data_IF_522291789292
#
_entry.id   IF_522291789292
#
_cell.length_a   1.000
_cell.length_b   1.000
_cell.length_c   1.000
_cell.angle_alpha   90.00
_cell.angle_beta   90.00
_cell.angle_gamma   90.00
#
_symmetry.space_group_name_H-M   'P 1'
#
loop_
_entity.id
_entity.type
_entity.pdbx_description
1 polymer ?
#
# COMPACT_ATOMS: atom_id res chain seq x y z
N UNK A 1 8.18 -15.64 10.89
CA UNK A 1 6.81 -15.51 10.87
C UNK A 1 6.79 -14.19 10.37
N UNK A 2 5.51 -14.68 9.14
CA UNK A 2 6.09 -13.12 8.18
C UNK A 2 4.11 -12.32 8.24
N UNK A 3 3.92 -12.77 9.55
CA UNK A 3 2.72 -12.29 10.08
C UNK A 3 2.82 -11.27 11.45
N UNK A 4 3.68 -10.79 11.16
CA UNK A 4 4.13 -9.59 12.71
C UNK A 4 3.90 -8.16 11.82
N UNK A 5 3.60 -8.08 10.58
CA UNK A 5 3.06 -7.02 9.84
C UNK A 5 1.81 -6.68 9.98
N UNK A 6 1.86 -5.77 10.99
CA UNK A 6 0.31 -4.86 12.03
C UNK A 6 -0.71 -4.46 10.72
N UNK A 7 0.24 -3.89 9.81
CA UNK A 7 -0.40 -3.05 8.51
C UNK A 7 -0.69 -3.85 7.56
N UNK A 8 -0.92 -5.13 7.22
CA UNK A 8 -1.67 -5.86 6.24
C UNK A 8 -3.13 -6.29 6.43
N UNK A 9 -4.09 -6.17 6.40
CA UNK A 9 -5.61 -6.57 6.46
C UNK A 9 -6.11 -6.52 5.45
N UNK A 10 -6.44 -8.27 5.54
CA UNK A 10 -7.38 -8.87 4.09
C UNK A 10 -8.86 -8.14 4.39
N UNK A 11 -9.60 -7.72 3.33
CA UNK A 11 -10.74 -7.22 3.03
C UNK A 11 -11.49 -8.41 2.06
N UNK A 12 -12.80 -8.81 2.32
CA UNK A 12 -13.46 -9.40 1.57
C UNK A 12 -14.87 -8.61 1.09
N UNK A 13 -14.71 -8.79 -0.19
CA UNK A 13 -15.91 -7.27 -0.66
C UNK A 13 -16.46 -8.50 -1.33
N UNK A 14 -17.93 -8.14 -1.86
CA UNK A 14 -18.62 -8.74 -2.81
C UNK A 14 -19.38 -7.43 -4.14
N UNK A 15 -18.34 -7.90 -5.06
CA UNK A 15 -18.45 -6.74 -6.08
C UNK A 15 -19.37 -7.66 -7.27
N UNK A 16 -20.75 -6.65 -7.91
CA UNK A 16 -21.31 -7.44 -8.64
C UNK A 16 -21.32 -8.92 -8.89
N UNK A 17 -21.70 -9.51 -7.82
CA UNK A 17 -22.10 -10.83 -7.01
C UNK A 17 -20.62 -11.48 -6.98
N UNK A 18 -20.00 -11.31 -7.34
CA UNK A 18 -18.78 -12.43 -7.64
C UNK A 18 -17.90 -11.37 -5.77
N UNK A 19 -16.74 -12.61 -5.51
CA UNK A 19 -16.17 -12.48 -4.45
C UNK A 19 -15.16 -11.82 -4.64
N UNK A 20 -14.67 -10.74 -4.37
CA UNK A 20 -13.20 -9.74 -4.71
C UNK A 20 -12.49 -9.71 -3.24
N UNK A 21 -11.65 -10.89 -3.28
CA UNK A 21 -10.83 -10.30 -2.22
C UNK A 21 -9.42 -9.74 -2.14
N UNK A 22 -9.29 -8.86 -1.31
CA UNK A 22 -7.88 -7.93 -1.37
C UNK A 22 -7.52 -7.50 -0.41
N UNK A 23 -6.04 -7.31 -0.58
CA UNK A 23 -5.08 -6.92 0.98
C UNK A 23 -5.31 -5.35 1.08
N UNK A 24 -5.34 -5.05 1.91
CA UNK A 24 -4.99 -3.56 2.37
C UNK A 24 -3.70 -3.34 2.96
N UNK A 25 -2.67 -3.01 3.02
CA UNK A 25 -1.42 -2.12 2.97
C UNK A 25 -1.07 -1.29 3.70
N UNK A 26 -1.28 -0.98 4.91
CA UNK A 26 -0.76 0.73 5.34
C UNK A 26 0.94 0.62 5.60
N UNK A 27 1.03 1.89 4.94
CA UNK A 27 1.83 2.40 4.91
C UNK A 27 2.44 3.87 5.53
N UNK A 28 0.96 3.79 6.49
CA UNK A 28 1.66 5.55 7.56
C UNK A 28 2.84 5.31 8.57
N UNK A 29 3.03 3.80 8.99
CA UNK A 29 4.55 4.09 9.50
C UNK A 29 5.20 3.99 8.60
N UNK A 30 5.41 3.52 7.46
CA UNK A 30 6.82 3.52 6.98
C UNK A 30 7.32 5.40 6.35
N UNK A 31 5.26 5.68 5.82
CA UNK A 31 6.26 6.91 4.94
C UNK A 31 6.52 7.85 6.53
N UNK A 32 5.68 7.79 7.73
CA UNK A 32 6.46 8.80 8.64
C UNK A 32 8.21 8.60 8.95
N UNK A 33 8.52 7.38 8.86
CA UNK A 33 9.57 6.91 8.78
C UNK A 33 10.95 7.74 7.74
N UNK A 34 10.32 7.38 6.62
CA UNK A 34 11.09 7.65 5.38
C UNK A 34 10.69 9.44 5.22
N UNK A 35 10.00 10.05 5.66
CA UNK A 35 9.47 11.81 5.38
C UNK A 35 10.28 12.08 7.17
N UNK A 36 10.68 11.85 7.99
CA UNK A 36 10.98 12.52 9.35
C UNK A 36 9.68 12.98 9.85
N UNK A 37 8.68 12.26 9.83
CA UNK A 37 7.29 12.33 10.42
C UNK A 37 6.29 13.70 9.41
N UNK A 38 6.92 14.26 8.87
CA UNK A 38 6.29 15.10 7.83
C UNK A 38 5.15 14.92 7.25
N UNK A 39 5.24 13.35 6.78
CA UNK A 39 3.84 12.64 6.32
C UNK A 39 3.67 11.62 7.33
N UNK A 40 2.63 10.67 6.67
CA UNK A 40 2.29 9.70 8.07
C UNK A 40 1.17 9.93 9.19
N UNK A 41 0.78 11.17 8.72
CA UNK A 41 -0.48 11.35 9.58
C UNK A 41 -1.46 12.52 9.29
N UNK A 42 -2.63 12.37 10.07
CA UNK A 42 -3.93 12.62 9.28
C UNK A 42 -4.54 11.64 8.68
N UNK A 43 -5.50 12.22 7.83
CA UNK A 43 -6.19 11.60 7.06
C UNK A 43 -5.42 10.33 5.98
N UNK A 44 -6.43 9.19 5.72
CA UNK A 44 -5.62 8.23 5.15
C UNK A 44 -5.81 7.92 3.95
N UNK A 45 -5.98 7.79 2.66
CA UNK A 45 -6.35 7.39 1.31
C UNK A 45 -5.83 6.35 0.61
N UNK A 46 -6.79 5.24 0.23
CA UNK A 46 -6.16 4.10 -0.90
C UNK A 46 -5.50 4.52 -1.78
N UNK A 47 -4.41 4.37 -1.98
CA UNK A 47 -3.29 4.49 -3.38
C UNK A 47 -4.31 4.38 -4.71
N UNK A 48 -3.80 4.80 -5.65
CA UNK A 48 -4.35 4.53 -7.17
C UNK A 48 -3.38 3.49 -7.71
N UNK A 49 -2.20 3.38 -6.80
CA UNK A 49 -1.52 2.10 -7.25
C UNK A 49 -1.86 0.95 -6.54
N UNK A 50 -2.56 0.38 -7.60
CA UNK A 50 -2.84 -1.62 -7.66
C UNK A 50 -2.13 -2.60 -7.87
N UNK A 51 -0.43 -2.02 -8.70
CA UNK A 51 0.07 -3.16 -9.24
C UNK A 51 1.31 -3.85 -8.35
N UNK A 52 0.52 -3.83 -7.08
CA UNK A 52 1.02 -5.02 -6.19
C UNK A 52 0.09 -6.12 -5.96
N UNK A 53 0.23 -7.19 -6.30
CA UNK A 53 -0.47 -8.63 -5.39
C UNK A 53 0.14 -9.60 -4.64
N UNK A 54 -0.24 -10.22 -3.62
CA UNK A 54 0.31 -10.82 -2.50
C UNK A 54 -0.76 -11.94 -2.92
N UNK A 55 0.11 -13.44 -2.57
CA UNK A 55 0.10 -14.66 -2.48
C UNK A 55 -1.09 -14.75 -1.28
N UNK A 56 -2.13 -15.64 -1.16
CA UNK A 56 -3.29 -15.57 -0.02
C UNK A 56 -2.64 -16.89 0.21
N UNK A 57 -1.70 -17.04 1.43
CA UNK A 57 -1.32 -18.50 1.69
C UNK A 57 -2.38 -19.58 2.25
N UNK A 58 -3.98 -18.90 2.30
CA UNK A 58 -5.05 -20.16 3.17
C UNK A 58 -5.81 -20.37 1.76
N UNK A 59 -6.03 -19.53 0.74
CA UNK A 59 -6.85 -19.95 -0.73
C UNK A 59 -5.54 -20.13 -2.06
N UNK A 60 -4.59 -20.06 -1.57
CA UNK A 60 -3.31 -20.54 -2.59
C UNK A 60 -3.56 -19.07 -3.75
N UNK A 61 -4.88 -18.19 -3.85
CA UNK A 61 -4.56 -17.20 -4.64
C UNK A 61 -4.19 -15.41 -4.83
N UNK A 62 -3.45 -15.12 -5.85
CA UNK A 62 -2.85 -14.20 -6.05
C UNK A 62 -4.15 -13.02 -6.11
N UNK A 63 -3.58 -12.30 -4.59
CA UNK A 63 -4.79 -11.23 -4.45
C UNK A 63 -4.56 -9.75 -4.62
N UNK A 64 -5.20 -9.12 -4.97
CA UNK A 64 -4.87 -7.37 -5.05
C UNK A 64 -4.35 -6.79 -3.55
N UNK A 65 -3.22 -6.05 -3.99
CA UNK A 65 -2.36 -5.40 -2.66
C UNK A 65 -2.78 -3.64 -3.02
N UNK A 66 -4.09 -2.92 -2.13
CA UNK A 66 -4.07 -1.78 -1.98
C UNK A 66 -3.18 -1.19 -1.56
N UNK A 67 -2.37 -0.04 -1.50
CA UNK A 67 -1.73 0.57 -0.61
C UNK A 67 -2.71 1.83 -0.22
N UNK A 68 -2.77 1.61 1.59
CA UNK A 68 -3.00 2.88 1.98
C UNK A 68 -1.81 3.79 2.37
N UNK A 69 -2.43 5.00 1.83
CA UNK A 69 -1.18 6.04 2.06
C UNK A 69 -1.90 7.43 2.88
N UNK A 70 -1.15 8.36 3.18
CA UNK A 70 -1.54 9.44 3.83
C UNK A 70 -2.48 10.32 2.89
N UNK A 71 -3.36 10.80 2.72
CA UNK A 71 -3.84 11.97 2.19
C UNK A 71 -3.00 12.93 1.87
N UNK A 72 -2.43 13.35 2.58
CA UNK A 72 -1.44 14.46 2.06
C UNK A 72 -0.25 13.79 1.47
N UNK A 73 -0.05 12.83 1.66
CA UNK A 73 1.08 12.40 0.67
C UNK A 73 0.79 12.51 -0.72
N UNK A 74 -0.44 11.49 -0.93
CA UNK A 74 -1.47 11.63 -2.14
C UNK A 74 -1.43 12.61 -2.36
N UNK A 75 -2.14 13.27 -2.08
CA UNK A 75 -2.09 14.87 -2.71
C UNK A 75 -1.03 15.69 -2.84
N UNK A 76 0.23 15.68 -2.22
CA UNK A 76 1.70 16.21 -2.39
C UNK A 76 2.15 15.77 -3.59
N UNK A 77 1.56 14.46 -3.91
CA UNK A 77 2.28 13.79 -5.20
C UNK A 77 1.37 14.02 -6.35
N UNK A 78 0.08 14.29 -6.44
CA UNK A 78 -0.62 15.17 -7.45
C UNK A 78 -0.54 16.18 -7.61
N UNK A 79 -0.31 17.03 -6.76
CA UNK A 79 0.44 18.25 -6.45
C UNK A 79 1.92 19.12 -7.21
N UNK A 80 2.10 20.04 -7.08
CA UNK A 80 2.92 21.22 -7.78
C UNK A 80 4.59 20.94 -7.48
N UNK A 81 4.41 20.26 -6.36
CA UNK A 81 5.67 19.86 -5.57
C UNK A 81 6.17 18.09 -5.44
N UNK A 82 5.90 17.13 -5.92
CA UNK A 82 5.57 15.70 -6.44
C UNK A 82 7.06 15.20 -6.07
N UNK A 83 8.59 15.92 -6.16
CA UNK A 83 9.54 15.08 -6.12
C UNK A 83 10.12 14.44 -4.63
N UNK A 84 9.24 15.37 -3.18
CA UNK A 84 9.87 14.73 -2.46
C UNK A 84 9.02 13.75 -1.74
N UNK A 85 7.60 13.86 -2.23
CA UNK A 85 6.79 12.54 -1.52
C UNK A 85 6.70 11.88 -2.37
N UNK A 86 7.22 11.66 -4.20
CA UNK A 86 7.12 10.29 -4.82
C UNK A 86 8.25 9.58 -4.09
N UNK A 87 10.05 10.56 -3.97
CA UNK A 87 10.60 9.85 -3.78
C UNK A 87 10.66 9.16 -2.40
N UNK A 88 9.60 9.64 -1.08
CA UNK A 88 9.00 8.82 0.25
C UNK A 88 8.27 7.46 -0.55
N UNK A 89 7.26 7.53 -1.58
CA UNK A 89 6.59 6.37 -2.09
C UNK A 89 7.53 5.49 -2.68
N UNK A 90 8.39 6.14 -3.37
CA UNK A 90 9.18 4.93 -3.67
C UNK A 90 10.25 4.19 -2.91
N UNK A 91 10.24 4.85 -1.71
CA UNK A 91 11.01 4.25 -0.71
C UNK A 91 10.40 3.09 -0.42
N UNK A 92 8.79 3.45 -0.13
CA UNK A 92 7.77 2.76 0.68
C UNK A 92 7.85 1.38 -0.14
N UNK A 93 7.78 1.58 -1.54
CA UNK A 93 7.26 0.66 -2.56
C UNK A 93 8.39 -0.39 -2.55
N UNK A 94 10.13 0.34 -2.46
CA UNK A 94 11.39 -0.86 -2.68
C UNK A 94 10.98 -1.63 -0.86
N UNK A 95 10.36 -0.94 -0.14
CA UNK A 95 10.36 -2.13 1.12
C UNK A 95 9.07 -3.00 0.84
N UNK A 96 8.24 -2.75 -0.15
CA UNK A 96 7.10 -4.15 -0.16
C UNK A 96 7.45 -4.79 -1.02
N UNK A 97 8.21 -4.45 -1.99
CA UNK A 97 8.99 -5.63 -3.10
C UNK A 97 10.08 -6.40 -1.90
N UNK A 98 10.32 -5.61 -0.95
CA UNK A 98 11.29 -6.42 -0.15
C UNK A 98 10.69 -7.74 0.65
N UNK A 99 9.50 -7.19 1.05
CA UNK A 99 8.48 -8.05 1.89
C UNK A 99 8.09 -9.31 0.99
N UNK A 100 8.18 -9.61 -0.04
CA UNK A 100 7.88 -10.51 -0.83
C UNK A 100 6.86 -10.43 -1.52
N UNK A 101 5.96 -8.58 -1.57
CA UNK A 101 5.15 -8.41 -2.55
C UNK A 101 5.48 -8.46 -4.06
N UNK A 102 4.25 -9.17 -4.74
CA UNK A 102 4.86 -9.21 -6.78
C UNK A 102 4.23 -8.55 -7.18
N UNK A 103 4.90 -7.22 -7.81
CA UNK A 103 4.67 -6.50 -8.35
C UNK A 103 4.34 -6.70 -10.21
N UNK A 104 3.15 -6.81 -10.19
CA UNK A 104 2.55 -7.60 -11.42
C UNK A 104 2.38 -6.68 -12.63
N UNK A 105 2.38 -5.39 -12.28
CA UNK A 105 2.84 -4.14 -13.45
C UNK A 105 4.34 -3.64 -13.56
N UNK A 106 4.97 -4.04 -14.61
CA UNK A 106 6.51 -3.63 -14.88
C UNK A 106 6.23 -2.84 -15.73
#
# INVERSE_FOLDING_TARGET
MLFDDINVTKRKTITNGEKYDFFIYDMMTMEKEFSDKKFGKGDTVISKVTDFKMLDEETDEMLDVKLRISKRLADHMDGLEPEESTEVFKKCLKELEKRNLVRTKK
#
